data_IF_262631942423
#
_entry.id   IF_262631942423
#
_cell.length_a   1.000
_cell.length_b   1.000
_cell.length_c   1.000
_cell.angle_alpha   90.00
_cell.angle_beta   90.00
_cell.angle_gamma   90.00
#
_symmetry.space_group_name_H-M   'P 1'
#
loop_
_entity.id
_entity.type
_entity.pdbx_description
1 polymer ?
#
# COMPACT_ATOMS: atom_id res chain seq x y z
N UNK A 1 12.01 3.93 -10.53
CA UNK A 1 11.02 3.29 -8.82
C UNK A 1 11.61 4.09 -7.63
N UNK A 2 10.98 4.45 -6.75
CA UNK A 2 11.39 5.42 -5.32
C UNK A 2 11.17 4.77 -4.35
N UNK A 3 12.06 4.81 -3.35
CA UNK A 3 11.87 4.06 -2.25
C UNK A 3 11.11 5.10 -1.10
N UNK A 4 10.06 4.34 -0.50
CA UNK A 4 8.85 4.75 0.44
C UNK A 4 9.36 3.95 1.58
N UNK A 5 9.13 4.41 2.78
CA UNK A 5 8.38 3.86 4.19
C UNK A 5 6.70 3.62 4.09
N UNK A 6 6.03 2.07 4.45
CA UNK A 6 4.93 2.42 4.99
C UNK A 6 4.94 2.61 5.98
N UNK A 7 3.73 3.92 6.48
CA UNK A 7 3.75 4.89 7.53
C UNK A 7 2.64 4.11 8.09
N UNK A 8 1.40 4.10 7.27
CA UNK A 8 0.50 2.86 7.85
C UNK A 8 -0.59 2.78 6.81
N UNK A 9 -1.77 1.62 7.11
CA UNK A 9 -2.30 0.62 6.40
C UNK A 9 -2.97 0.54 6.71
N UNK A 10 -4.47 1.44 6.35
CA UNK A 10 -6.32 1.37 6.54
C UNK A 10 -6.90 0.92 5.67
N UNK A 11 -8.05 0.11 6.27
CA UNK A 11 -8.80 -0.40 5.31
C UNK A 11 -9.93 0.36 4.32
N UNK A 12 -10.01 0.77 3.57
CA UNK A 12 -11.12 1.00 2.84
C UNK A 12 -12.57 1.19 3.20
N UNK A 13 -13.11 1.98 4.47
CA UNK A 13 -15.00 1.06 4.55
C UNK A 13 -15.62 1.66 3.66
N UNK A 14 -16.08 0.87 2.91
CA UNK A 14 -16.96 0.38 1.63
C UNK A 14 -18.39 0.40 2.37
N UNK A 15 -18.73 0.94 2.88
CA UNK A 15 -20.44 0.86 3.39
C UNK A 15 -20.96 -0.10 3.90
N UNK A 16 -22.09 -0.24 4.01
CA UNK A 16 -22.90 -1.09 4.11
C UNK A 16 -23.10 -2.14 2.52
N UNK A 17 -22.59 -1.40 1.45
CA UNK A 17 -23.22 -2.20 0.32
C UNK A 17 -21.92 -3.05 -0.34
N UNK A 18 -22.40 -3.93 -0.52
CA UNK A 18 -21.63 -5.43 -0.94
C UNK A 18 -20.70 -4.85 -2.08
N UNK A 19 -19.35 -5.10 -1.86
CA UNK A 19 -18.37 -4.87 -2.95
C UNK A 19 -19.02 -5.41 -4.26
N UNK A 20 -19.09 -5.37 -5.28
CA UNK A 20 -19.22 -5.81 -6.97
C UNK A 20 -18.54 -6.95 -7.22
N UNK A 21 -18.73 -8.08 -7.58
CA UNK A 21 -18.20 -9.25 -7.72
C UNK A 21 -17.13 -8.72 -8.83
N UNK A 22 -15.53 -9.00 -8.24
CA UNK A 22 -14.53 -8.56 -9.16
C UNK A 22 -13.53 -7.73 -8.85
N UNK A 23 -13.96 -6.73 -8.01
CA UNK A 23 -13.27 -5.14 -7.17
C UNK A 23 -12.88 -6.29 -6.41
N UNK A 24 -11.35 -5.85 -6.08
CA UNK A 24 -10.77 -5.68 -5.28
C UNK A 24 -10.99 -4.72 -3.76
N UNK A 25 -10.51 -5.14 -2.41
CA UNK A 25 -10.52 -4.30 -1.49
C UNK A 25 -9.30 -3.40 -1.14
N UNK A 26 -9.90 -2.02 -1.53
CA UNK A 26 -8.37 -1.18 -1.29
C UNK A 26 -8.37 -0.73 0.06
N UNK A 27 -6.79 -0.78 0.50
CA UNK A 27 -6.19 0.11 1.86
C UNK A 27 -5.45 1.39 1.21
N UNK A 28 -5.92 2.48 2.12
CA UNK A 28 -5.14 3.73 2.22
C UNK A 28 -3.80 3.27 2.58
N UNK A 29 -2.67 3.43 1.89
CA UNK A 29 -1.09 3.04 2.35
C UNK A 29 -0.83 4.41 2.39
N UNK A 30 -0.29 4.98 3.32
CA UNK A 30 0.55 6.01 4.03
C UNK A 30 2.07 5.60 3.62
N UNK A 31 2.57 6.79 2.52
CA UNK A 31 3.76 6.31 2.26
C UNK A 31 4.64 7.38 2.89
N UNK A 32 5.58 7.48 3.33
CA UNK A 32 6.95 8.26 3.23
C UNK A 32 8.03 8.26 2.45
N UNK A 33 8.70 8.81 1.69
CA UNK A 33 10.08 9.31 1.35
C UNK A 33 10.71 9.29 1.79
N UNK A 34 12.27 9.36 1.25
CA UNK A 34 13.49 9.40 2.08
C UNK A 34 13.76 11.06 2.61
N UNK A 35 12.51 11.99 2.09
CA UNK A 35 12.49 13.62 1.93
C UNK A 35 11.58 13.58 2.93
N UNK A 36 10.96 12.86 3.63
CA UNK A 36 9.92 13.05 4.68
C UNK A 36 8.69 13.82 3.90
N UNK A 37 8.52 13.45 2.79
CA UNK A 37 7.61 13.68 1.99
C UNK A 37 6.56 12.66 1.93
N UNK A 38 5.14 12.95 2.70
CA UNK A 38 4.00 11.92 2.41
C UNK A 38 2.79 12.01 1.74
N UNK A 39 2.64 10.69 1.68
CA UNK A 39 1.08 10.83 0.46
C UNK A 39 0.42 9.66 0.68
N UNK A 40 -1.12 9.38 0.42
CA UNK A 40 -1.72 8.24 0.67
C UNK A 40 -2.30 7.46 -0.89
N UNK A 41 -1.82 6.19 -0.77
CA UNK A 41 -1.40 5.40 -1.98
C UNK A 41 -2.85 4.07 -2.48
N UNK A 42 -4.31 4.20 -2.56
CA UNK A 42 -5.19 3.38 -3.14
C UNK A 42 -3.66 2.50 -3.06
N UNK A 43 -4.29 1.06 -2.24
CA UNK A 43 -3.37 -0.06 -3.07
C UNK A 43 -4.48 -1.77 -2.69
N UNK A 44 -4.22 -2.32 -3.09
CA UNK A 44 -5.19 -3.95 -3.10
C UNK A 44 -4.74 -4.52 -1.71
N UNK A 45 -5.77 -4.91 -1.15
CA UNK A 45 -5.43 -5.58 0.03
C UNK A 45 -4.37 -6.74 -0.17
N UNK A 46 -5.06 -7.43 -1.19
CA UNK A 46 -4.71 -8.70 -1.77
C UNK A 46 -3.08 -8.45 -1.95
N UNK A 47 -2.94 -7.52 -2.75
CA UNK A 47 -1.24 -7.16 -2.97
C UNK A 47 -0.83 -6.77 -2.07
N UNK A 48 -1.09 -6.35 -0.53
CA UNK A 48 -0.16 -6.01 0.21
C UNK A 48 0.16 -7.32 0.75
N UNK A 49 -0.87 -8.18 1.00
CA UNK A 49 -0.78 -9.92 1.47
C UNK A 49 -0.34 -10.52 1.47
N UNK A 50 -0.37 -10.70 0.04
CA UNK A 50 0.61 -11.36 -1.03
C UNK A 50 1.91 -11.35 -0.56
N UNK A 51 2.91 -9.97 -0.91
CA UNK A 51 3.96 -9.19 -0.57
C UNK A 51 4.20 -9.46 0.90
N UNK A 52 3.12 -9.53 1.90
CA UNK A 52 3.48 -9.46 3.54
C UNK A 52 3.98 -7.99 3.93
N UNK A 53 3.13 -7.00 2.36
CA UNK A 53 3.82 -5.47 3.29
C UNK A 53 2.83 -5.06 4.31
N UNK A 54 3.61 -4.36 5.55
CA UNK A 54 3.53 -4.19 6.46
C UNK A 54 3.32 -2.80 6.86
N UNK A 55 2.71 -2.24 8.10
CA UNK A 55 3.39 -0.56 8.68
C UNK A 55 5.24 -0.92 9.25
N UNK A 56 5.41 0.00 8.42
CA UNK A 56 7.13 0.06 9.03
C UNK A 56 8.01 -0.60 8.03
N UNK A 57 7.66 -1.09 6.97
CA UNK A 57 8.50 -1.87 6.13
C UNK A 57 9.08 -0.55 5.23
N UNK A 58 10.04 -1.31 4.74
CA UNK A 58 10.29 -0.10 3.14
C UNK A 58 9.98 -0.64 1.92
N UNK A 59 9.63 -0.14 0.73
CA UNK A 59 8.94 -0.62 -0.09
C UNK A 59 9.45 -0.08 -1.21
N UNK A 60 9.46 -0.30 -2.94
CA UNK A 60 9.75 0.17 -3.73
C UNK A 60 8.28 0.80 -4.29
N UNK A 61 8.22 1.91 -4.58
CA UNK A 61 7.26 2.16 -5.44
C UNK A 61 7.18 2.55 -6.96
N UNK A 62 6.95 1.14 -8.14
CA UNK A 62 7.26 1.22 -9.46
C UNK A 62 6.38 2.35 -10.10
N UNK A 63 6.93 2.72 -11.38
CA UNK A 63 6.01 3.75 -11.62
C UNK A 63 4.62 3.16 -12.18
N UNK A 64 4.28 2.16 -12.66
CA UNK A 64 3.41 1.56 -12.58
C UNK A 64 2.07 1.53 -11.59
N UNK A 65 2.66 1.93 -10.36
CA UNK A 65 2.07 2.24 -9.23
C UNK A 65 2.10 1.13 -8.33
N UNK A 66 2.72 -0.52 -8.90
CA UNK A 66 2.87 -1.13 -7.97
C UNK A 66 4.02 -0.81 -6.57
N UNK A 67 3.89 -1.85 -5.50
CA UNK A 67 4.56 -1.54 -4.48
C UNK A 67 5.06 -2.86 -4.61
N UNK A 68 6.81 -2.62 -4.22
CA UNK A 68 7.46 -4.39 -3.94
C UNK A 68 8.35 -3.88 -2.25
N UNK A 69 8.05 -4.97 -1.86
CA UNK A 69 8.82 -4.92 -0.25
C UNK A 69 10.32 -5.18 -0.90
N UNK A 70 10.71 -4.09 0.03
CA UNK A 70 12.79 -4.90 -0.06
C UNK A 70 12.49 -5.07 1.47
N UNK A 71 13.11 -6.59 1.10
CA UNK A 71 13.53 -7.37 2.56
C UNK A 71 15.00 -6.56 3.06
N UNK A 72 14.84 -6.14 4.14
CA UNK A 72 16.06 -5.84 4.74
C UNK A 72 17.04 -6.67 4.96
N UNK A 73 18.61 -6.66 4.13
CA UNK A 73 19.14 -8.09 4.72
C UNK A 73 19.86 -7.91 5.83
#
# INVERSE_FOLDING_TARGET
MMTCRVLRIDEQLYGCEELPAGQPVLCDVLLADAAGTQWVLPYPDEALTAQNIQEGDTVALLPDGTLKKLRCI
#
